data_IF_638895654422
#
_entry.id   IF_638895654422
#
_cell.length_a   1.000
_cell.length_b   1.000
_cell.length_c   1.000
_cell.angle_alpha   90.00
_cell.angle_beta   90.00
_cell.angle_gamma   90.00
#
_symmetry.space_group_name_H-M   'P 1'
#
loop_
_entity.id
_entity.type
_entity.pdbx_description
1 polymer ?
#
# COMPACT_ATOMS: atom_id res chain seq x y z
N UNK A 1 43.23 -9.26 -16.76
CA UNK A 1 42.48 -7.91 -15.73
C UNK A 1 41.17 -8.81 -14.69
N UNK A 2 41.64 -8.89 -13.76
CA UNK A 2 40.96 -9.85 -12.98
C UNK A 2 39.94 -8.59 -11.86
N UNK A 3 38.54 -8.57 -12.14
CA UNK A 3 37.73 -7.98 -11.48
C UNK A 3 37.50 -8.49 -9.82
N UNK A 4 38.41 -8.50 -8.79
CA UNK A 4 37.80 -8.84 -7.35
C UNK A 4 36.01 -8.21 -7.21
N UNK A 5 34.96 -8.62 -7.15
CA UNK A 5 33.96 -8.44 -6.50
C UNK A 5 34.30 -8.52 -5.15
N UNK A 6 34.54 -7.14 -4.58
CA UNK A 6 34.61 -7.01 -3.05
C UNK A 6 33.38 -7.08 -2.77
N UNK A 7 33.09 -8.05 -2.04
CA UNK A 7 31.26 -7.73 -1.31
C UNK A 7 31.14 -6.85 -0.31
N UNK A 8 30.92 -6.17 -0.63
CA UNK A 8 30.37 -4.73 0.29
C UNK A 8 29.82 -5.32 1.40
N UNK A 9 30.04 -5.76 2.42
CA UNK A 9 29.08 -6.38 3.23
C UNK A 9 28.30 -4.96 3.62
N UNK A 10 27.29 -4.60 3.21
CA UNK A 10 26.07 -4.19 4.13
C UNK A 10 25.68 -4.92 5.51
N UNK A 11 26.18 -4.30 6.14
CA UNK A 11 25.16 -4.65 7.66
C UNK A 11 24.19 -4.77 7.58
N UNK A 12 23.30 -6.05 7.84
CA UNK A 12 22.56 -6.00 8.04
C UNK A 12 21.68 -5.01 9.36
N UNK A 13 20.99 -3.52 9.03
CA UNK A 13 20.80 -2.42 9.88
C UNK A 13 19.52 -3.20 10.55
N UNK A 14 19.88 -3.10 11.83
CA UNK A 14 18.78 -3.62 12.60
C UNK A 14 17.59 -3.18 12.24
N UNK A 15 16.30 -3.51 11.83
CA UNK A 15 15.20 -2.83 11.97
C UNK A 15 15.36 -1.19 13.23
N UNK A 16 15.54 0.02 12.44
CA UNK A 16 15.57 1.00 14.22
C UNK A 16 14.57 0.94 14.79
N UNK A 17 12.98 0.40 14.22
CA UNK A 17 11.77 0.43 15.62
C UNK A 17 11.50 -1.08 15.19
N UNK A 18 11.72 -1.74 16.43
CA UNK A 18 10.51 -3.14 16.72
C UNK A 18 9.45 -2.53 16.87
N UNK A 19 8.73 -2.94 15.67
CA UNK A 19 7.37 -2.82 15.61
C UNK A 19 6.54 -3.89 16.61
N UNK A 20 6.05 -3.57 17.61
CA UNK A 20 5.26 -4.41 18.60
C UNK A 20 4.26 -5.09 17.67
N UNK A 21 4.38 -6.47 18.07
CA UNK A 21 3.16 -7.40 17.40
C UNK A 21 1.82 -6.92 18.40
N UNK A 22 1.18 -5.91 18.02
CA UNK A 22 -0.27 -5.47 18.63
C UNK A 22 -1.51 -6.12 18.20
N UNK A 23 -1.87 -7.50 19.05
CA UNK A 23 -2.98 -8.09 19.04
C UNK A 23 -4.00 -7.46 19.15
N UNK A 24 -4.00 -6.53 20.04
CA UNK A 24 -5.73 -6.35 20.46
C UNK A 24 -5.93 -4.79 20.33
N UNK A 25 -6.90 -4.40 19.38
CA UNK A 25 -7.04 -2.65 18.82
C UNK A 25 -7.43 -1.84 20.46
N UNK A 26 -8.05 -2.29 21.56
CA UNK A 26 -7.46 -1.19 22.62
C UNK A 26 -5.78 -1.17 22.91
N UNK A 27 -5.45 -2.24 23.34
CA UNK A 27 -3.64 -1.73 22.82
C UNK A 27 -3.28 -0.85 22.40
N UNK A 28 -3.83 -0.95 21.11
CA UNK A 28 -3.05 -0.06 19.99
C UNK A 28 -3.36 0.93 20.06
N UNK A 29 -4.99 1.46 20.60
CA UNK A 29 -5.53 2.91 21.19
C UNK A 29 -4.65 3.35 22.08
N UNK A 30 -4.10 2.22 23.05
CA UNK A 30 -3.35 2.71 24.30
C UNK A 30 -2.12 3.34 23.57
N UNK A 31 -1.57 2.78 23.05
CA UNK A 31 -0.03 2.88 22.46
C UNK A 31 -0.11 4.04 21.57
N UNK A 32 -1.23 4.41 20.91
CA UNK A 32 -1.74 5.74 20.24
C UNK A 32 -1.47 6.83 20.98
N UNK A 33 -1.93 7.13 22.02
CA UNK A 33 -2.10 8.22 23.05
C UNK A 33 -1.39 8.43 23.70
N UNK A 34 0.11 7.37 23.68
CA UNK A 34 1.13 7.37 24.60
C UNK A 34 2.43 8.04 23.36
N UNK A 35 1.99 7.67 22.07
CA UNK A 35 3.24 7.77 20.99
C UNK A 35 2.96 9.52 20.49
N UNK A 36 1.77 9.90 20.31
CA UNK A 36 0.79 11.50 20.13
C UNK A 36 1.69 12.42 21.03
N UNK A 37 2.63 12.21 21.84
CA UNK A 37 3.08 12.95 22.85
C UNK A 37 4.60 13.08 22.06
N UNK A 38 5.14 12.67 21.67
CA UNK A 38 6.72 12.68 21.07
C UNK A 38 6.79 13.03 20.08
N UNK A 39 6.94 14.43 19.85
CA UNK A 39 7.52 14.73 18.08
C UNK A 39 8.60 14.46 17.19
N UNK A 40 9.42 13.56 17.85
CA UNK A 40 10.65 12.60 17.06
C UNK A 40 9.22 11.60 16.94
N UNK A 41 8.40 10.69 17.28
CA UNK A 41 8.08 9.78 16.90
C UNK A 41 7.22 10.09 15.54
N UNK A 42 7.36 8.50 14.65
CA UNK A 42 6.67 8.73 13.99
C UNK A 42 5.29 9.01 13.30
N UNK A 43 4.48 9.62 12.39
CA UNK A 43 3.01 9.72 12.73
C UNK A 43 2.73 8.77 12.78
N UNK A 44 1.02 8.67 13.68
CA UNK A 44 0.64 7.43 13.84
C UNK A 44 0.31 6.93 11.91
N UNK A 45 0.07 7.76 11.07
CA UNK A 45 -0.23 7.39 9.76
C UNK A 45 0.91 6.50 8.80
N UNK A 46 2.15 7.23 9.54
CA UNK A 46 3.55 6.35 9.11
C UNK A 46 3.60 4.97 9.79
N UNK A 47 3.16 4.92 11.23
CA UNK A 47 2.97 3.40 11.88
C UNK A 47 2.34 2.68 11.42
N UNK A 48 1.08 3.15 10.99
CA UNK A 48 0.13 2.45 10.13
C UNK A 48 0.20 2.14 9.21
N UNK A 49 0.45 2.79 8.44
CA UNK A 49 1.21 1.89 6.51
C UNK A 49 2.26 0.99 7.14
N UNK A 50 3.06 1.66 7.63
CA UNK A 50 4.24 0.49 7.96
C UNK A 50 3.89 -0.74 8.88
N UNK A 51 2.69 -0.86 9.50
CA UNK A 51 2.58 -2.06 10.15
C UNK A 51 1.64 -2.91 9.42
N UNK A 52 0.91 -2.00 7.94
CA UNK A 52 -0.30 -2.66 7.44
C UNK A 52 0.80 -3.25 6.02
N UNK A 53 1.77 -2.43 5.94
CA UNK A 53 2.85 -3.09 4.37
C UNK A 53 3.19 -4.22 5.24
N UNK A 54 3.66 -5.10 6.60
CA UNK A 54 4.53 -5.81 6.99
C UNK A 54 3.30 -7.06 7.14
N UNK A 55 1.89 -6.79 7.57
CA UNK A 55 1.04 -7.81 8.31
C UNK A 55 0.08 -8.00 7.26
N UNK A 56 -0.16 -7.16 6.11
CA UNK A 56 -1.34 -7.39 5.12
C UNK A 56 -0.72 -7.60 3.93
N UNK A 57 0.01 -6.17 3.93
CA UNK A 57 0.34 -5.72 2.21
C UNK A 57 1.41 -7.15 1.90
N UNK A 58 2.27 -7.40 2.46
CA UNK A 58 3.55 -8.58 2.54
C UNK A 58 2.90 -9.93 2.49
N UNK A 59 2.42 -10.00 3.24
CA UNK A 59 1.44 -11.77 3.03
C UNK A 59 0.28 -11.85 1.59
N UNK A 60 0.01 -10.81 1.37
CA UNK A 60 -1.05 -10.88 0.00
C UNK A 60 -0.29 -11.01 -1.47
N UNK A 61 1.00 -9.92 -1.00
CA UNK A 61 1.77 -10.23 -2.30
C UNK A 61 2.53 -11.76 -2.29
N UNK A 62 2.56 -12.14 -1.42
CA UNK A 62 3.52 -13.73 -0.95
C UNK A 62 2.34 -14.89 -1.76
N UNK A 63 1.05 -14.43 -1.43
CA UNK A 63 -0.25 -15.04 -2.00
C UNK A 63 -0.41 -15.10 -3.41
N UNK A 64 0.24 -13.84 -3.96
CA UNK A 64 0.04 -13.81 -5.32
C UNK A 64 0.93 -13.84 -6.10
N UNK A 65 2.22 -13.87 -5.75
CA UNK A 65 3.57 -14.38 -6.35
C UNK A 65 3.46 -15.96 -6.18
N UNK A 66 2.77 -16.94 -4.88
CA UNK A 66 2.44 -18.11 -5.25
C UNK A 66 2.02 -18.90 -6.32
N UNK A 67 0.46 -17.63 -6.31
CA UNK A 67 -0.64 -18.10 -7.41
C UNK A 67 0.22 -17.55 -8.86
N UNK A 68 1.50 -17.22 -9.35
CA UNK A 68 2.55 -17.17 -10.55
C UNK A 68 1.81 -15.65 -10.82
N UNK A 69 1.22 -14.41 -10.14
CA UNK A 69 1.62 -13.40 -10.38
C UNK A 69 2.98 -12.48 -9.84
N UNK A 70 3.74 -12.35 -11.10
CA UNK A 70 4.66 -11.62 -10.44
C UNK A 70 5.03 -10.51 -10.46
N UNK A 71 3.92 -9.66 -10.60
CA UNK A 71 3.85 -7.69 -10.38
C UNK A 71 3.75 -7.99 -8.83
N UNK A 72 3.42 -8.98 -8.21
CA UNK A 72 3.27 -8.98 -7.00
C UNK A 72 4.90 -9.12 -6.07
N UNK A 73 5.82 -9.39 -6.49
CA UNK A 73 7.24 -9.24 -6.38
C UNK A 73 7.61 -7.43 -6.36
N UNK A 74 7.19 -6.61 -7.23
CA UNK A 74 7.34 -5.40 -7.44
C UNK A 74 6.27 -4.57 -6.51
N UNK A 75 5.35 -5.09 -6.02
CA UNK A 75 4.48 -4.13 -5.23
C UNK A 75 5.14 -4.47 -3.69
N UNK A 76 5.86 -5.81 -3.52
CA UNK A 76 6.47 -6.12 -2.53
C UNK A 76 7.50 -5.50 -2.05
N UNK A 77 8.28 -5.01 -2.70
CA UNK A 77 9.84 -4.55 -2.97
C UNK A 77 9.12 -2.77 -2.70
N UNK A 78 8.11 -2.26 -3.19
CA UNK A 78 7.89 -1.12 -2.95
C UNK A 78 7.49 -0.56 -1.93
N UNK A 79 6.69 -1.82 -0.81
CA UNK A 79 6.31 -1.44 0.46
C UNK A 79 7.84 -1.48 1.10
N UNK A 80 8.74 -2.72 0.74
CA UNK A 80 9.66 -2.62 1.71
C UNK A 80 10.56 -1.18 1.61
N UNK A 81 10.87 -0.96 0.33
CA UNK A 81 11.31 0.93 0.19
C UNK A 81 10.73 2.08 0.59
N UNK A 82 9.51 1.50 0.44
CA UNK A 82 8.59 3.10 1.22
C UNK A 82 8.72 3.32 2.31
N UNK A 83 8.63 1.74 3.28
CA UNK A 83 8.48 1.81 4.92
C UNK A 83 9.91 1.32 5.64
N UNK A 84 11.06 1.64 4.84
CA UNK A 84 12.23 0.71 5.56
C UNK A 84 11.89 -0.16 6.22
N UNK A 85 11.54 -1.59 5.04
CA UNK A 85 11.22 -2.92 5.71
C UNK A 85 11.88 -3.52 5.03
N UNK A 86 12.38 -4.83 5.84
CA UNK A 86 13.61 -5.89 5.08
C UNK A 86 13.05 -6.54 3.77
N UNK A 87 13.77 -6.71 2.89
CA UNK A 87 12.66 -7.34 1.14
C UNK A 87 13.04 -9.06 2.02
N UNK A 88 12.26 -9.27 1.89
CA UNK A 88 11.92 -11.21 1.87
C UNK A 88 12.80 -11.54 0.80
N UNK A 89 12.98 -12.86 1.53
CA UNK A 89 14.01 -13.49 0.18
C UNK A 89 12.84 -14.04 -1.17
N UNK A 90 11.82 -14.42 -0.97
CA UNK A 90 11.14 -14.85 -1.99
C UNK A 90 10.71 -13.17 -2.77
N UNK A 91 10.49 -12.24 -2.72
CA UNK A 91 10.64 -10.79 -3.52
C UNK A 91 11.95 -10.59 -4.18
N UNK A 92 13.34 -11.12 -3.16
CA UNK A 92 14.56 -11.07 -4.03
C UNK A 92 14.54 -12.05 -5.11
N UNK A 93 14.38 -13.32 -4.57
CA UNK A 93 14.57 -14.47 -5.65
C UNK A 93 13.29 -14.29 -6.99
N UNK A 94 11.92 -13.57 -6.71
CA UNK A 94 11.15 -12.97 -7.91
C UNK A 94 12.01 -12.17 -8.60
N UNK A 95 12.12 -11.34 -8.59
CA UNK A 95 12.98 -10.10 -8.71
C UNK A 95 13.93 -10.53 -9.80
N UNK A 96 14.49 -11.74 -9.60
CA UNK A 96 16.13 -12.03 -10.14
C UNK A 96 15.45 -12.93 -11.30
N UNK A 97 14.37 -13.52 -10.91
CA UNK A 97 13.48 -14.34 -12.17
C UNK A 97 12.60 -13.21 -13.04
N UNK A 98 12.86 -12.43 -12.84
CA UNK A 98 11.81 -11.18 -13.68
C UNK A 98 13.27 -10.33 -14.35
N UNK A 99 14.06 -10.63 -13.98
CA UNK A 99 15.33 -9.94 -14.46
C UNK A 99 15.98 -10.48 -15.82
N UNK A 100 16.17 -11.86 -14.84
CA UNK A 100 16.94 -12.96 -15.95
C UNK A 100 16.11 -13.33 -16.97
N UNK A 101 14.47 -13.49 -17.18
CA UNK A 101 13.67 -13.31 -18.33
C UNK A 101 13.96 -12.71 -19.25
N UNK A 102 14.26 -10.75 -18.70
CA UNK A 102 14.32 -10.25 -20.07
C UNK A 102 15.91 -10.17 -20.58
N UNK A 103 16.64 -10.46 -19.62
CA UNK A 103 18.51 -10.55 -19.83
C UNK A 103 18.49 -11.36 -20.88
N UNK A 104 18.27 -12.84 -20.57
CA UNK A 104 18.18 -14.13 -21.19
C UNK A 104 17.36 -14.24 -22.55
N UNK A 105 16.50 -13.22 -22.37
CA UNK A 105 15.65 -13.31 -23.63
C UNK A 105 14.20 -13.98 -24.06
N UNK A 106 14.01 -14.57 -22.98
CA UNK A 106 13.10 -15.66 -22.55
C UNK A 106 11.67 -15.02 -22.73
N UNK A 107 11.35 -13.79 -22.27
CA UNK A 107 9.98 -13.27 -22.54
C UNK A 107 10.31 -12.19 -23.39
N UNK A 108 9.37 -11.42 -24.37
CA UNK A 108 9.42 -10.62 -25.47
C UNK A 108 9.89 -9.25 -24.55
N UNK A 109 9.00 -9.45 -23.98
CA UNK A 109 9.20 -7.83 -22.43
C UNK A 109 8.57 -7.80 -21.26
N UNK A 110 8.67 -6.85 -20.88
CA UNK A 110 8.69 -6.77 -19.39
C UNK A 110 6.50 -7.14 -18.75
N UNK A 111 5.89 -6.40 -19.91
CA UNK A 111 4.48 -6.72 -20.12
C UNK A 111 3.90 -8.53 -20.10
N UNK A 112 4.79 -9.12 -20.36
CA UNK A 112 4.54 -10.72 -20.45
C UNK A 112 5.03 -11.80 -19.15
N UNK A 113 6.50 -10.79 -18.50
CA UNK A 113 6.80 -10.87 -17.41
C UNK A 113 5.63 -10.79 -16.61
N UNK A 114 5.50 -9.23 -16.05
CA UNK A 114 4.28 -8.79 -14.98
C UNK A 114 2.88 -8.38 -15.13
N UNK A 115 2.88 -8.96 -16.92
CA UNK A 115 1.23 -9.02 -17.07
C UNK A 115 1.35 -7.24 -17.76
N UNK A 116 -0.08 -6.75 -17.44
CA UNK A 116 -0.38 -5.62 -17.60
C UNK A 116 -0.55 -4.59 -16.35
N UNK A 117 -0.69 -3.77 -15.70
CA UNK A 117 -1.50 -3.49 -14.66
C UNK A 117 -2.36 -2.53 -15.04
N UNK A 118 -2.10 -1.95 -16.29
CA UNK A 118 -3.20 -1.08 -16.79
C UNK A 118 -3.75 -1.86 -18.31
N UNK A 119 -5.25 -2.87 -18.31
CA UNK A 119 -5.45 -2.79 -19.45
C UNK A 119 -6.01 -1.76 -20.40
N UNK A 120 -5.69 -2.87 -22.00
CA UNK A 120 -4.98 -2.19 -23.05
C UNK A 120 -7.10 -1.17 -23.08
N UNK A 121 -6.78 -0.01 -23.61
CA UNK A 121 -8.06 0.94 -23.45
C UNK A 121 -8.65 1.30 -22.59
N UNK A 122 -7.99 1.59 -21.26
CA UNK A 122 -7.97 2.34 -20.20
C UNK A 122 -7.72 3.42 -20.02
N UNK A 123 -8.44 4.40 -19.89
CA UNK A 123 -8.10 5.74 -20.14
C UNK A 123 -7.63 6.50 -18.80
N UNK A 124 -5.76 6.26 -18.97
CA UNK A 124 -5.23 6.78 -18.20
C UNK A 124 -5.13 7.76 -16.88
N UNK A 125 -5.74 9.04 -17.61
CA UNK A 125 -5.96 10.07 -17.08
C UNK A 125 -7.03 10.00 -16.29
N UNK A 126 -8.23 8.99 -16.54
CA UNK A 126 -9.16 8.39 -15.72
C UNK A 126 -8.66 8.04 -13.92
N UNK A 127 -7.88 7.02 -14.43
CA UNK A 127 -7.73 6.50 -13.50
C UNK A 127 -6.63 6.85 -12.55
N UNK A 128 -5.25 8.16 -13.25
CA UNK A 128 -4.47 8.73 -12.02
C UNK A 128 -5.99 10.03 -11.48
N UNK A 129 -6.66 10.44 -12.05
CA UNK A 129 -7.63 11.00 -11.45
C UNK A 129 -8.60 10.34 -10.24
N UNK A 130 -8.80 9.25 -10.17
CA UNK A 130 -9.02 8.17 -9.48
C UNK A 130 -7.99 8.00 -8.39
N UNK A 131 -7.26 7.58 -8.73
CA UNK A 131 -6.12 7.61 -7.59
C UNK A 131 -5.40 8.69 -6.88
N UNK A 132 -5.54 9.64 -7.23
CA UNK A 132 -5.64 11.19 -6.66
C UNK A 132 -7.01 10.98 -5.50
N UNK A 133 -7.84 10.98 -6.39
CA UNK A 133 -9.26 11.15 -5.27
C UNK A 133 -9.54 10.85 -4.13
N UNK A 134 -9.09 9.33 -4.17
CA UNK A 134 -9.65 8.21 -3.90
C UNK A 134 -9.54 8.47 -1.99
N UNK A 135 -7.81 8.79 -1.89
CA UNK A 135 -7.48 9.06 -0.49
C UNK A 135 -7.97 10.19 0.57
N UNK A 136 -8.25 11.08 -0.94
CA UNK A 136 -8.94 12.33 -0.46
C UNK A 136 -10.21 11.91 -0.10
N UNK A 137 -10.98 11.97 -0.67
CA UNK A 137 -12.60 11.14 -0.63
C UNK A 137 -12.61 10.85 0.71
N UNK A 138 -11.74 9.48 0.80
CA UNK A 138 -12.32 8.57 2.03
C UNK A 138 -12.07 9.36 2.85
N UNK A 139 -11.29 10.24 3.48
CA UNK A 139 -10.57 11.04 4.74
C UNK A 139 -11.63 12.22 4.63
N UNK A 140 -11.87 13.01 3.83
CA UNK A 140 -13.13 14.19 3.60
C UNK A 140 -14.57 13.20 4.72
N UNK A 141 -14.98 12.36 3.96
CA UNK A 141 -15.55 11.76 4.63
C UNK A 141 -15.65 11.38 6.05
N UNK A 142 -14.83 10.94 5.88
CA UNK A 142 -14.10 10.19 7.50
C UNK A 142 -14.66 11.55 8.10
N UNK A 143 -13.88 12.53 8.17
CA UNK A 143 -13.83 14.00 9.15
C UNK A 143 -15.24 14.56 9.07
N UNK A 144 -15.84 14.32 8.10
CA UNK A 144 -17.79 14.79 8.01
C UNK A 144 -18.37 13.84 9.27
N UNK A 145 -18.11 11.91 9.28
CA UNK A 145 -18.59 11.63 10.00
C UNK A 145 -18.35 11.87 11.32
N UNK A 146 -17.05 12.04 12.11
CA UNK A 146 -16.39 12.70 12.76
C UNK A 146 -17.27 13.70 13.38
N UNK A 147 -17.69 14.55 12.84
CA UNK A 147 -18.41 15.81 13.04
C UNK A 147 -20.14 15.41 12.75
N UNK A 148 -20.11 14.16 12.80
CA UNK A 148 -22.14 13.84 13.43
C UNK A 148 -22.62 13.73 12.13
N UNK A 149 -22.27 14.18 11.10
CA UNK A 149 -23.04 14.28 9.49
C UNK A 149 -23.53 12.69 9.26
N UNK A 150 -24.63 12.21 8.57
CA UNK A 150 -25.04 11.30 8.34
C UNK A 150 -24.32 10.80 6.86
N UNK A 151 -24.15 9.47 6.55
CA UNK A 151 -23.36 9.22 5.30
C UNK A 151 -24.97 9.14 3.99
N UNK A 152 -24.96 10.36 3.58
CA UNK A 152 -25.85 10.49 2.44
C UNK A 152 -25.77 11.26 1.35
N UNK A 153 -26.52 11.46 -0.04
CA UNK A 153 -26.48 12.17 -0.86
C UNK A 153 -25.37 14.00 -0.87
N UNK A 154 -26.25 14.28 0.26
CA UNK A 154 -25.46 15.47 0.78
C UNK A 154 -24.26 15.47 1.12
N UNK A 155 -24.02 14.43 1.59
CA UNK A 155 -22.80 15.12 2.32
C UNK A 155 -21.75 14.69 1.17
N UNK A 156 -21.68 13.87 0.10
CA UNK A 156 -21.18 13.11 -0.84
C UNK A 156 -21.18 14.16 -1.73
N UNK A 157 -21.97 15.05 -1.85
CA UNK A 157 -22.12 16.75 -2.82
C UNK A 157 -21.44 17.65 -2.39
N UNK A 158 -21.40 17.74 -0.58
CA UNK A 158 -20.47 18.93 -0.26
C UNK A 158 -18.65 18.20 -0.30
N UNK A 159 -18.42 16.81 -0.34
CA UNK A 159 -17.23 16.63 -0.46
C UNK A 159 -16.68 16.65 -1.96
N UNK A 160 -17.90 16.08 -2.98
CA UNK A 160 -17.66 16.59 -4.37
C UNK A 160 -17.13 17.92 -4.67
N UNK A 161 -17.93 19.16 -3.65
CA UNK A 161 -17.80 20.61 -4.68
C UNK A 161 -16.14 21.03 -3.94
N UNK A 162 -16.06 20.37 -2.88
CA UNK A 162 -14.53 21.01 -2.27
C UNK A 162 -13.54 19.73 -3.05
N UNK A 163 -13.54 19.20 -3.56
CA UNK A 163 -12.60 18.30 -4.07
C UNK A 163 -12.57 18.55 -5.29
N UNK A 164 -13.69 19.12 -6.41
CA UNK A 164 -13.67 18.99 -7.76
C UNK A 164 -13.84 17.72 -7.83
N UNK A 165 -14.84 17.10 -7.60
CA UNK A 165 -15.57 16.04 -8.21
C UNK A 165 -17.11 16.05 -8.02
N UNK A 166 -17.56 15.38 -8.83
CA UNK A 166 -18.86 14.88 -9.03
C UNK A 166 -19.88 13.83 -7.90
N UNK A 167 -20.61 14.42 -7.45
CA UNK A 167 -21.03 13.50 -5.83
C UNK A 167 -21.22 11.95 -6.06
N UNK A 168 -21.89 11.56 -7.39
CA UNK A 168 -21.73 10.02 -7.69
C UNK A 168 -20.32 9.41 -7.82
N UNK A 169 -19.28 10.07 -8.44
CA UNK A 169 -17.71 9.27 -7.86
C UNK A 169 -17.30 9.79 -6.89
N UNK A 170 -17.87 10.42 -5.83
CA UNK A 170 -17.39 10.49 -4.66
C UNK A 170 -17.88 9.32 -3.39
N UNK A 171 -19.01 9.03 -4.22
CA UNK A 171 -19.81 7.95 -3.09
C UNK A 171 -19.09 6.74 -3.83
N UNK A 172 -18.83 6.51 -5.25
CA UNK A 172 -18.53 5.11 -5.75
C UNK A 172 -16.62 4.88 -5.41
N UNK A 173 -16.34 6.37 -4.73
CA UNK A 173 -14.43 6.30 -4.48
C UNK A 173 -14.75 5.46 -3.15
N UNK A 174 -16.09 6.57 -2.18
CA UNK A 174 -15.81 5.65 -0.80
C UNK A 174 -16.29 4.64 -0.67
N UNK A 175 -17.59 4.13 -1.12
CA UNK A 175 -17.79 2.49 -1.26
C UNK A 175 -16.27 1.70 -1.51
N UNK A 176 -15.91 2.00 -2.34
CA UNK A 176 -14.85 0.88 -3.30
C UNK A 176 -13.91 1.00 -2.05
N UNK A 177 -13.44 2.19 -0.98
CA UNK A 177 -12.21 2.44 -0.04
C UNK A 177 -12.59 1.43 1.00
N UNK A 178 -13.78 2.26 0.94
CA UNK A 178 -14.92 1.10 2.73
C UNK A 178 -14.53 -0.31 2.75
N UNK A 179 -14.88 -1.05 1.06
CA UNK A 179 -15.34 -2.31 0.92
C UNK A 179 -13.57 -2.80 1.15
N UNK A 180 -12.56 -1.97 0.33
CA UNK A 180 -11.17 -2.69 0.57
C UNK A 180 -11.13 -2.29 1.90
N UNK A 181 -11.16 -1.55 2.67
CA UNK A 181 -10.60 -1.37 4.58
C UNK A 181 -11.04 -2.18 4.89
N UNK A 182 -12.32 -3.40 4.68
CA UNK A 182 -13.33 -4.59 5.40
C UNK A 182 -12.42 -5.36 4.82
N UNK A 183 -12.62 -5.57 2.89
CA UNK A 183 -11.51 -6.82 2.64
C UNK A 183 -10.38 -7.20 2.91
N UNK A 184 -9.99 -5.89 2.67
CA UNK A 184 -8.05 -6.67 3.25
C UNK A 184 -7.62 -6.16 5.26
N UNK A 185 -8.61 -5.81 5.53
CA UNK A 185 -8.26 -5.54 6.87
C UNK A 185 -9.62 -6.49 8.33
N UNK A 186 -9.48 -7.59 8.83
CA UNK A 186 -10.54 -8.05 8.91
C UNK A 186 -10.78 -8.01 10.68
N UNK A 187 -10.26 -7.04 11.41
CA UNK A 187 -10.56 -5.85 12.30
C UNK A 187 -10.82 -5.24 12.74
N UNK A 188 -11.67 -4.69 11.22
CA UNK A 188 -12.73 -3.41 11.62
C UNK A 188 -14.27 -3.32 11.54
N UNK A 189 -14.73 -4.35 12.61
CA UNK A 189 -16.24 -3.96 12.97
C UNK A 189 -16.30 -5.24 14.32
#
# INVERSE_FOLDING_TARGET
>A
MRWQLTTLEVPPQPLRFKVPLVEDFDEWCALFNQHNQDPETPSIHDWIERHSAYYVALPYAREQYEAGHMDAVLFALSRCYRYDLEVPDWAREGLLRITDSIELSQARGWDEVLGRPIPKGTHIASVRKRHRLRPAVFNEVLAELEKGSPIDEALFERVGQKLGAGKSLVAELYYEEKKRATEDWPGFF
#
